data_IF_410094325459
#
_entry.id   IF_410094325459
#
_cell.length_a   1.000
_cell.length_b   1.000
_cell.length_c   1.000
_cell.angle_alpha   90.00
_cell.angle_beta   90.00
_cell.angle_gamma   90.00
#
_symmetry.space_group_name_H-M   'P 1'
#
loop_
_entity.id
_entity.type
_entity.pdbx_description
1 polymer ?
#
# COMPACT_ATOMS: atom_id res chain seq x y z
N UNK A 1 -8.28 -26.88 37.62
CA UNK A 1 -7.67 -25.84 36.93
C UNK A 1 -7.80 -26.16 35.58
N UNK A 2 -8.69 -25.53 34.55
CA UNK A 2 -9.54 -25.80 33.13
C UNK A 2 -8.18 -24.77 32.45
N UNK A 3 -6.91 -25.46 31.91
CA UNK A 3 -6.12 -24.71 31.06
C UNK A 3 -7.00 -24.42 29.89
N UNK A 4 -8.16 -23.65 29.36
CA UNK A 4 -8.28 -22.97 28.18
C UNK A 4 -6.91 -22.77 27.16
N UNK A 5 -6.37 -23.65 26.24
CA UNK A 5 -5.85 -23.00 25.46
C UNK A 5 -6.65 -22.29 24.51
N UNK A 6 -6.60 -21.03 24.79
CA UNK A 6 -6.74 -20.22 24.04
C UNK A 6 -5.40 -19.60 22.56
N UNK A 7 -6.17 -20.28 21.56
CA UNK A 7 -5.67 -20.30 20.07
C UNK A 7 -5.51 -18.94 20.07
N UNK A 8 -4.41 -18.87 20.03
CA UNK A 8 -3.99 -17.28 19.75
C UNK A 8 -4.28 -16.38 18.80
N UNK A 9 -4.86 -15.90 18.20
CA UNK A 9 -4.66 -15.48 16.96
C UNK A 9 -3.76 -15.19 16.40
N UNK A 10 -2.91 -15.81 15.19
CA UNK A 10 -1.59 -15.69 15.28
C UNK A 10 -1.50 -14.75 13.51
N UNK A 11 -1.27 -13.70 13.75
CA UNK A 11 -0.98 -12.98 12.64
C UNK A 11 0.45 -12.63 12.32
N UNK A 12 0.97 -13.42 10.91
CA UNK A 12 2.21 -13.67 10.66
C UNK A 12 2.50 -12.30 8.96
N UNK A 13 3.35 -11.57 9.34
CA UNK A 13 3.79 -11.02 7.84
C UNK A 13 4.77 -11.80 7.17
N UNK A 14 4.33 -12.62 6.09
CA UNK A 14 5.25 -13.79 5.51
C UNK A 14 6.75 -12.57 4.79
N UNK A 15 5.77 -11.87 3.98
CA UNK A 15 6.60 -11.20 2.72
C UNK A 15 5.91 -9.64 2.55
N UNK A 16 6.50 -8.08 2.33
CA UNK A 16 6.28 -7.93 1.20
C UNK A 16 6.82 -7.47 0.27
N UNK A 17 6.40 -6.78 -0.76
CA UNK A 17 6.95 -6.35 -2.08
C UNK A 17 6.29 -5.77 -3.25
N UNK A 18 7.00 -4.87 -4.06
CA UNK A 18 6.49 -3.77 -4.79
C UNK A 18 5.96 -4.80 -6.28
N UNK A 19 5.07 -5.18 -6.03
CA UNK A 19 4.10 -5.73 -7.62
C UNK A 19 4.13 -5.03 -8.76
N UNK A 20 4.25 -3.43 -8.48
CA UNK A 20 4.15 -2.36 -9.91
C UNK A 20 4.88 -0.70 -9.48
N UNK A 21 5.26 -0.08 -10.15
CA UNK A 21 5.85 1.08 -10.20
C UNK A 21 6.20 1.55 -11.59
N UNK A 22 4.86 2.62 -11.48
CA UNK A 22 5.06 3.31 -12.78
C UNK A 22 5.42 4.60 -12.40
N UNK A 23 6.20 5.52 -13.24
CA UNK A 23 6.25 6.78 -13.57
C UNK A 23 6.46 7.43 -14.56
N UNK A 24 5.26 8.49 -14.73
CA UNK A 24 5.53 9.02 -16.28
C UNK A 24 5.02 10.63 -16.29
N UNK A 25 6.53 11.05 -17.38
CA UNK A 25 6.18 12.50 -17.19
C UNK A 25 6.33 13.14 -18.48
N UNK A 26 5.02 13.40 -18.65
CA UNK A 26 4.64 13.36 -20.21
C UNK A 26 5.37 14.69 -20.57
N UNK A 27 5.11 15.77 -19.82
CA UNK A 27 5.93 17.07 -20.42
C UNK A 27 7.26 17.38 -20.10
N UNK A 28 8.00 16.31 -19.41
CA UNK A 28 9.57 16.22 -19.29
C UNK A 28 10.29 16.77 -20.96
N UNK A 29 11.75 17.60 -20.44
CA UNK A 29 11.77 18.28 -19.34
C UNK A 29 11.47 19.08 -18.86
N UNK A 30 10.52 20.51 -19.95
CA UNK A 30 9.94 21.76 -19.98
C UNK A 30 9.23 21.57 -18.80
N UNK A 31 8.39 21.01 -18.06
CA UNK A 31 7.93 20.89 -16.98
C UNK A 31 9.22 21.36 -15.36
N UNK A 32 10.31 20.78 -15.29
CA UNK A 32 11.27 21.41 -14.59
C UNK A 32 11.41 22.50 -14.40
N UNK A 33 10.64 23.30 -15.40
CA UNK A 33 11.15 24.71 -15.71
C UNK A 33 10.10 25.82 -14.82
N UNK A 34 9.05 25.16 -14.89
CA UNK A 34 7.80 25.94 -14.59
C UNK A 34 7.86 26.19 -12.91
N UNK A 35 7.63 26.67 -11.88
CA UNK A 35 8.17 27.26 -10.90
C UNK A 35 6.49 27.28 -9.64
N UNK A 36 5.68 26.93 -10.37
CA UNK A 36 4.45 26.42 -9.98
C UNK A 36 3.93 25.50 -9.00
N UNK A 37 3.32 25.93 -8.01
CA UNK A 37 3.01 24.19 -7.04
C UNK A 37 1.51 23.62 -7.99
N UNK A 38 2.27 21.94 -7.96
CA UNK A 38 1.25 21.51 -8.75
C UNK A 38 0.20 20.85 -7.89
N UNK A 39 -0.90 20.81 -7.49
CA UNK A 39 -2.04 20.54 -7.60
C UNK A 39 -1.99 18.88 -7.37
N UNK A 40 -1.98 18.33 -6.04
CA UNK A 40 -1.75 16.88 -6.17
C UNK A 40 -2.94 15.81 -5.96
N UNK A 41 -3.57 14.86 -6.40
CA UNK A 41 -4.42 13.81 -6.64
C UNK A 41 -3.88 13.02 -6.13
N UNK A 42 -4.28 12.60 -4.99
CA UNK A 42 -3.90 11.23 -4.12
C UNK A 42 -4.77 10.25 -4.65
N UNK A 43 -5.15 9.22 -5.20
CA UNK A 43 -6.37 8.01 -4.85
C UNK A 43 -5.27 6.58 -4.23
N UNK A 44 -6.31 5.69 -3.49
CA UNK A 44 -5.63 4.47 -2.47
C UNK A 44 -7.07 3.45 -3.03
N UNK A 45 -6.26 2.77 -3.69
CA UNK A 45 -7.07 1.33 -4.07
C UNK A 45 -6.49 0.22 -2.96
N UNK A 46 -7.26 -0.41 -2.00
CA UNK A 46 -6.90 -1.62 -1.58
C UNK A 46 -7.20 -2.83 -2.01
N UNK A 47 -6.82 -3.61 -2.34
CA UNK A 47 -7.51 -4.93 -2.75
C UNK A 47 -6.91 -6.40 -2.00
N UNK A 48 -8.00 -7.10 -1.77
CA UNK A 48 -7.63 -8.49 -0.96
C UNK A 48 -7.59 -9.24 -1.79
N UNK A 49 -6.86 -10.60 -1.84
CA UNK A 49 -7.30 -11.93 -2.64
C UNK A 49 -6.94 -12.89 -1.38
N UNK A 50 -7.25 -14.06 -1.58
CA UNK A 50 -7.21 -15.16 -1.01
C UNK A 50 -5.58 -16.02 -1.75
N UNK A 51 -4.66 -16.27 -1.51
CA UNK A 51 -3.79 -17.24 -2.21
C UNK A 51 -3.67 -19.04 -1.67
N UNK A 52 -4.17 -18.69 -0.33
CA UNK A 52 -4.15 -20.53 -0.64
C UNK A 52 -4.91 -20.63 1.22
N UNK A 53 -4.98 -21.61 1.82
CA UNK A 53 -5.74 -21.80 3.40
C UNK A 53 -4.63 -20.88 4.48
N UNK A 54 -5.19 -19.88 4.55
CA UNK A 54 -4.62 -18.98 5.88
C UNK A 54 -3.69 -18.48 5.18
N UNK A 55 -3.42 -17.76 3.67
CA UNK A 55 -2.51 -17.33 3.79
C UNK A 55 -3.58 -16.43 2.52
N UNK A 56 -2.77 -14.79 2.40
CA UNK A 56 -3.95 -14.20 2.30
C UNK A 56 -3.04 -12.53 1.55
N UNK A 57 -2.79 -12.87 0.47
CA UNK A 57 -2.38 -11.42 -0.34
C UNK A 57 -3.38 -10.36 -0.59
N UNK A 58 -2.53 -9.54 0.10
CA UNK A 58 -3.38 -7.56 0.18
C UNK A 58 -1.82 -6.73 -0.73
N UNK A 59 -2.81 -5.96 -1.48
CA UNK A 59 -2.51 -5.02 -2.76
C UNK A 59 -2.91 -3.69 -2.19
N UNK A 60 -1.74 -3.04 -2.02
CA UNK A 60 -2.23 -1.40 -1.95
C UNK A 60 -1.32 -0.65 -2.75
N UNK A 61 -2.71 -0.04 -3.98
CA UNK A 61 -2.05 0.40 -4.70
C UNK A 61 -2.63 1.98 -4.46
N UNK A 62 -1.12 3.03 -4.62
CA UNK A 62 -1.26 4.68 -5.01
C UNK A 62 -1.02 4.90 -5.71
N UNK A 63 -2.17 5.85 -6.23
CA UNK A 63 -1.70 6.19 -7.96
C UNK A 63 -2.08 8.01 -7.29
N UNK A 64 -0.97 8.46 -7.20
CA UNK A 64 -0.20 10.06 -7.19
C UNK A 64 -0.14 10.68 -8.70
N UNK A 65 -1.17 12.22 -9.15
CA UNK A 65 -0.94 12.77 -10.24
C UNK A 65 -0.85 14.47 -9.72
N UNK A 66 0.06 14.64 -10.36
CA UNK A 66 0.63 16.48 -10.09
C UNK A 66 0.38 16.90 -11.46
N UNK A 67 -0.73 17.88 -11.13
CA UNK A 67 -1.18 18.82 -12.16
C UNK A 67 -1.02 19.75 -12.01
N UNK A 68 -0.41 20.73 -13.00
CA UNK A 68 -0.36 22.00 -13.14
C UNK A 68 -1.75 23.01 -13.65
N UNK A 69 -2.39 24.11 -13.67
CA UNK A 69 -2.92 24.64 -14.37
C UNK A 69 -3.69 24.53 -16.03
N UNK A 70 -2.39 24.05 -16.67
CA UNK A 70 -1.94 24.08 -17.93
C UNK A 70 -1.37 22.26 -18.50
N UNK A 71 -0.80 21.99 -17.71
CA UNK A 71 -0.29 20.55 -17.65
C UNK A 71 0.01 19.38 -16.38
N UNK A 72 -0.24 18.36 -17.00
CA UNK A 72 0.58 17.06 -16.08
C UNK A 72 1.47 17.45 -15.38
N UNK A 73 1.94 17.57 -14.72
CA UNK A 73 3.71 17.08 -13.91
C UNK A 73 4.07 15.26 -14.39
N UNK A 74 3.62 14.91 -13.52
CA UNK A 74 4.03 13.50 -13.03
C UNK A 74 2.70 12.78 -12.85
N UNK A 75 2.94 11.75 -13.29
CA UNK A 75 1.59 10.38 -12.71
C UNK A 75 2.94 9.70 -12.13
N UNK A 76 2.21 9.04 -11.05
CA UNK A 76 2.99 8.02 -10.08
C UNK A 76 2.05 7.26 -9.43
N UNK A 77 2.54 5.49 -10.22
CA UNK A 77 1.46 4.69 -9.58
C UNK A 77 2.55 3.47 -8.94
N UNK A 78 2.10 3.24 -7.34
CA UNK A 78 3.07 2.38 -6.82
C UNK A 78 1.69 1.08 -6.50
N UNK A 79 1.89 -0.43 -6.52
CA UNK A 79 1.07 -1.12 -6.44
C UNK A 79 2.18 -1.57 -5.22
N UNK A 80 1.95 -1.77 -3.87
CA UNK A 80 2.43 -2.86 -3.08
C UNK A 80 1.82 -3.57 -2.66
N UNK A 81 2.11 -4.84 -2.60
CA UNK A 81 1.90 -5.96 -1.95
C UNK A 81 2.29 -7.08 -0.72
N UNK A 82 1.59 -7.36 0.18
CA UNK A 82 1.80 -8.27 1.46
C UNK A 82 1.36 -9.35 1.44
N UNK A 83 2.12 -10.46 1.88
CA UNK A 83 1.31 -12.15 1.25
C UNK A 83 1.48 -12.02 3.41
N UNK A 84 0.14 -12.46 3.95
CA UNK A 84 -0.17 -12.57 5.25
C UNK A 84 -0.25 -14.03 5.83
N UNK A 85 0.01 -14.43 6.66
CA UNK A 85 -0.34 -15.52 6.89
C UNK A 85 -1.26 -15.27 8.06
N UNK A 86 -2.65 -15.97 7.97
CA UNK A 86 -4.00 -15.52 9.24
C UNK A 86 -4.09 -16.76 9.49
N UNK A 87 -3.78 -17.63 10.99
CA UNK A 87 -4.36 -18.64 11.43
C UNK A 87 -5.27 -18.13 13.28
N UNK A 88 -6.33 -18.89 13.18
CA UNK A 88 -7.30 -18.61 13.88
C UNK A 88 -8.24 -17.34 14.15
N UNK A 89 -8.03 -16.57 13.29
CA UNK A 89 -8.92 -15.71 12.98
C UNK A 89 -10.34 -15.63 12.57
N UNK A 90 -11.74 -15.38 13.22
CA UNK A 90 -12.98 -15.60 12.53
C UNK A 90 -12.79 -14.77 11.35
N UNK A 91 -13.91 -15.08 10.44
CA UNK A 91 -13.75 -14.53 9.08
C UNK A 91 -14.39 -13.03 8.98
N UNK A 92 -15.14 -12.53 10.06
CA UNK A 92 -15.50 -11.54 10.31
C UNK A 92 -14.34 -10.45 10.79
N UNK A 93 -13.58 -10.91 10.90
CA UNK A 93 -12.50 -9.90 11.76
C UNK A 93 -11.42 -9.82 10.74
N UNK A 94 -11.17 -10.79 9.63
CA UNK A 94 -9.78 -11.00 8.31
C UNK A 94 -9.99 -9.65 7.79
N UNK A 95 -10.95 -8.79 7.20
CA UNK A 95 -11.19 -7.48 6.18
C UNK A 95 -10.67 -6.61 6.97
N UNK A 96 -11.27 -6.00 8.07
CA UNK A 96 -10.50 -5.15 9.04
C UNK A 96 -8.60 -4.94 9.64
N UNK A 97 -8.46 -6.47 9.91
CA UNK A 97 -7.42 -7.10 10.29
C UNK A 97 -6.34 -7.01 8.88
N UNK A 98 -6.64 -7.17 7.54
CA UNK A 98 -6.18 -7.08 6.53
C UNK A 98 -5.71 -5.64 5.80
N UNK A 99 -6.98 -4.47 5.67
CA UNK A 99 -7.06 -3.55 5.79
C UNK A 99 -6.12 -2.49 6.77
N UNK A 100 -6.03 -3.01 7.94
CA UNK A 100 -4.82 -1.97 8.82
C UNK A 100 -3.58 -2.37 8.79
N UNK A 101 -3.43 -4.11 8.25
CA UNK A 101 -2.31 -4.80 8.53
C UNK A 101 -1.81 -3.81 7.20
N UNK A 102 -2.36 -4.27 5.88
CA UNK A 102 -1.52 -3.67 4.64
C UNK A 102 -1.27 -1.79 4.98
N UNK A 103 -2.23 -1.02 5.37
CA UNK A 103 -1.92 0.26 5.80
C UNK A 103 -0.93 0.43 6.59
N UNK A 104 -0.93 -0.39 7.51
CA UNK A 104 0.35 -0.24 9.04
C UNK A 104 1.67 -0.53 8.53
N UNK A 105 1.79 -1.25 7.52
CA UNK A 105 2.89 -2.37 7.06
C UNK A 105 3.70 -1.36 5.72
N UNK A 106 2.71 -0.63 5.02
CA UNK A 106 3.44 0.43 4.27
C UNK A 106 3.76 1.87 5.00
N UNK A 107 2.83 2.23 5.58
CA UNK A 107 3.55 2.94 6.42
C UNK A 107 4.91 3.27 7.42
N UNK A 108 5.07 1.98 8.04
CA UNK A 108 6.39 0.98 8.39
C UNK A 108 7.40 1.55 7.51
N UNK A 109 7.35 0.83 5.96
CA UNK A 109 8.42 0.59 5.62
C UNK A 109 8.75 2.22 5.27
N UNK A 110 8.14 3.25 5.07
CA UNK A 110 8.38 4.58 4.99
C UNK A 110 8.96 5.85 5.37
N UNK A 111 8.65 5.25 7.15
CA UNK A 111 8.71 6.52 7.94
C UNK A 111 10.19 6.96 8.12
N UNK A 112 11.28 5.96 7.72
CA UNK A 112 12.59 6.08 7.66
C UNK A 112 13.59 6.55 6.55
N UNK A 113 12.64 6.81 5.36
CA UNK A 113 13.79 7.12 3.96
C UNK A 113 13.17 7.49 2.92
N UNK A 114 12.57 8.72 3.43
CA UNK A 114 12.39 10.10 2.46
C UNK A 114 12.58 10.87 2.79
N UNK A 115 13.92 11.35 2.43
CA UNK A 115 14.54 12.37 2.70
C UNK A 115 14.21 13.52 1.75
N UNK A 116 13.38 14.70 2.15
CA UNK A 116 13.09 15.55 1.11
C UNK A 116 13.96 15.49 -0.52
N UNK A 117 12.72 15.82 -1.06
CA UNK A 117 13.15 15.96 -2.44
C UNK A 117 11.60 16.83 -2.66
#
# INVERSE_FOLDING_TARGET
>A
MSEQQELQPAFSIEKIYVKDISLEVPNAPQVFLEQAQPEIDMQLASAGQQLDDGFFEVTLTVTVTAKLPEKTMFLCEVAQAGIFQIRNIPGEDLDPILGVACRTSCSRTRARRCPAW
#
